data_IF_196367932719
#
_entry.id   IF_196367932719
#
_cell.length_a   1.000
_cell.length_b   1.000
_cell.length_c   1.000
_cell.angle_alpha   90.00
_cell.angle_beta   90.00
_cell.angle_gamma   90.00
#
_symmetry.space_group_name_H-M   'P 1'
#
loop_
_entity.id
_entity.type
_entity.pdbx_description
1 polymer ?
#
# COMPACT_ATOMS: atom_id res chain seq x y z
N UNK A 1 0.39 -17.30 3.74
CA UNK A 1 0.13 -18.22 2.44
C UNK A 1 1.68 -16.96 1.74
N UNK A 2 2.30 -17.75 0.85
CA UNK A 2 3.56 -17.51 0.65
C UNK A 2 3.35 -18.09 -1.42
N UNK A 3 3.58 -16.80 -2.05
CA UNK A 3 3.79 -16.61 -3.02
C UNK A 3 5.20 -17.36 -3.83
N UNK A 4 5.20 -18.22 -4.31
CA UNK A 4 6.57 -18.44 -4.70
C UNK A 4 7.69 -17.59 -5.66
N UNK A 5 8.47 -17.61 -5.27
CA UNK A 5 9.57 -17.02 -5.79
C UNK A 5 9.85 -16.82 -7.26
N UNK A 6 8.89 -17.64 -7.97
CA UNK A 6 9.25 -17.86 -9.74
C UNK A 6 7.84 -16.84 -10.02
N UNK A 7 7.26 -16.16 -9.67
CA UNK A 7 6.38 -15.27 -9.92
C UNK A 7 6.73 -13.71 -9.81
N UNK A 8 6.28 -12.96 -11.00
CA UNK A 8 7.31 -11.69 -11.57
C UNK A 8 5.82 -10.92 -11.15
N UNK A 9 4.68 -11.42 -11.26
CA UNK A 9 3.50 -10.02 -11.38
C UNK A 9 2.19 -10.80 -10.16
N UNK A 10 2.03 -10.01 -9.73
CA UNK A 10 0.34 -10.71 -9.37
C UNK A 10 -0.68 -9.77 -10.47
N UNK A 11 -1.04 -10.92 -10.77
CA UNK A 11 -2.84 -10.55 -11.93
C UNK A 11 -3.87 -9.48 -11.45
N UNK A 12 -4.68 -9.11 -11.75
CA UNK A 12 -5.68 -8.25 -11.56
C UNK A 12 -6.82 -9.58 -11.13
N UNK A 13 -7.07 -9.21 -10.34
CA UNK A 13 -8.04 -9.96 -8.99
C UNK A 13 -7.47 -11.39 -8.82
N UNK A 14 -6.56 -11.90 -8.78
CA UNK A 14 -5.54 -12.83 -8.25
C UNK A 14 -5.45 -13.39 -6.74
N UNK A 15 -6.47 -11.86 -5.85
CA UNK A 15 -7.12 -12.75 -4.57
C UNK A 15 -8.07 -12.31 -4.20
N UNK A 16 -9.13 -11.81 -5.25
CA UNK A 16 -10.06 -11.06 -5.13
C UNK A 16 -11.34 -11.31 -4.42
N UNK A 17 -11.81 -10.68 -3.15
CA UNK A 17 -12.42 -11.41 -1.81
C UNK A 17 -11.85 -12.08 -1.07
N UNK A 18 -10.43 -12.26 -1.07
CA UNK A 18 -10.44 -14.02 -0.14
C UNK A 18 -10.08 -13.25 1.08
N UNK A 19 -11.39 -12.96 1.71
CA UNK A 19 -11.56 -12.55 3.06
C UNK A 19 -10.82 -13.65 4.41
N UNK A 20 -10.79 -14.50 3.53
CA UNK A 20 -9.90 -15.60 4.91
C UNK A 20 -8.59 -15.32 5.02
N UNK A 21 -7.81 -14.78 3.93
CA UNK A 21 -6.17 -14.38 3.82
C UNK A 21 -5.88 -13.44 5.10
N UNK A 22 -5.05 -14.04 5.72
CA UNK A 22 -4.99 -13.29 7.35
C UNK A 22 -3.49 -12.86 6.95
N UNK A 23 -2.43 -12.97 6.15
CA UNK A 23 -1.25 -12.99 5.47
C UNK A 23 -0.98 -13.50 4.14
N UNK A 24 0.07 -12.23 3.90
CA UNK A 24 0.52 -12.84 2.16
C UNK A 24 2.25 -12.52 2.24
N UNK A 25 2.77 -13.27 1.98
CA UNK A 25 4.44 -12.96 1.56
C UNK A 25 4.66 -13.06 0.01
N UNK A 26 5.01 -11.40 -0.27
CA UNK A 26 4.84 -11.28 -1.87
C UNK A 26 6.65 -11.18 -2.08
N UNK A 27 7.38 -12.24 -2.63
CA UNK A 27 8.82 -11.98 -2.91
C UNK A 27 9.41 -11.27 -3.76
N UNK A 28 10.49 -10.83 -3.75
CA UNK A 28 11.41 -9.86 -4.53
C UNK A 28 11.36 -10.34 -6.12
N UNK A 29 10.61 -10.96 -6.24
CA UNK A 29 10.38 -11.21 -7.97
C UNK A 29 9.52 -10.80 -8.56
N UNK A 30 8.47 -10.26 -7.41
CA UNK A 30 7.28 -9.54 -8.16
C UNK A 30 7.52 -8.32 -8.29
N UNK A 31 7.27 -7.50 -9.71
CA UNK A 31 7.55 -6.61 -10.35
C UNK A 31 6.38 -5.35 -10.14
N UNK A 32 5.09 -6.10 -10.35
CA UNK A 32 4.12 -4.84 -10.26
C UNK A 32 2.48 -5.88 -9.47
N UNK A 33 1.30 -5.18 -8.68
CA UNK A 33 0.62 -5.64 -8.19
C UNK A 33 -0.65 -5.21 -9.38
N UNK A 34 -1.60 -6.01 -9.39
CA UNK A 34 -2.65 -5.98 -10.43
C UNK A 34 -3.78 -5.34 -10.34
N UNK A 35 -4.81 -4.78 -10.50
CA UNK A 35 -6.13 -4.34 -10.66
C UNK A 35 -6.62 -5.07 -9.36
N UNK A 36 -7.17 -4.47 -8.55
CA UNK A 36 -8.23 -5.90 -7.50
C UNK A 36 -7.72 -6.61 -7.09
N UNK A 37 -6.25 -6.41 -7.10
CA UNK A 37 -5.28 -8.09 -6.67
C UNK A 37 -5.81 -8.59 -5.31
N UNK A 38 -5.87 -7.30 -4.26
CA UNK A 38 -6.30 -8.35 -3.12
C UNK A 38 -7.94 -7.10 -2.44
N UNK A 39 -8.46 -6.93 -3.37
CA UNK A 39 -9.82 -6.16 -3.11
C UNK A 39 -11.09 -7.20 -2.38
N UNK A 40 -10.96 -6.82 -1.25
CA UNK A 40 -12.18 -7.32 -0.39
C UNK A 40 -11.50 -8.11 0.82
N UNK A 41 -10.15 -8.12 0.95
CA UNK A 41 -9.35 -9.25 2.12
C UNK A 41 -9.26 -8.67 2.86
N UNK A 42 -10.56 -9.27 3.67
CA UNK A 42 -11.09 -8.24 4.75
C UNK A 42 -10.54 -8.63 6.34
N UNK A 43 -9.65 -10.05 6.12
CA UNK A 43 -8.65 -10.67 6.82
C UNK A 43 -7.36 -10.10 7.19
N UNK A 44 -7.17 -10.10 6.25
CA UNK A 44 -5.47 -9.46 5.72
C UNK A 44 -5.17 -8.21 6.49
N UNK A 45 -4.17 -8.53 7.96
CA UNK A 45 -4.06 -7.54 9.08
C UNK A 45 -2.52 -6.24 8.54
N UNK A 46 -1.83 -7.12 7.86
CA UNK A 46 -0.55 -6.25 7.00
C UNK A 46 0.14 -7.01 6.25
N UNK A 47 0.84 -5.70 5.54
CA UNK A 47 1.06 -6.62 3.96
C UNK A 47 2.54 -5.67 4.18
N UNK A 48 3.28 -6.15 3.21
CA UNK A 48 4.34 -5.44 2.92
C UNK A 48 4.96 -5.70 1.34
N UNK A 49 4.77 -4.67 0.43
CA UNK A 49 5.08 -4.57 -0.67
C UNK A 49 6.73 -3.94 -1.05
N UNK A 50 7.12 -5.26 -1.30
CA UNK A 50 9.08 -4.97 -1.43
C UNK A 50 9.40 -4.31 -2.70
N UNK A 51 10.58 -4.42 -2.26
CA UNK A 51 11.34 -3.38 -2.77
C UNK A 51 11.33 -3.36 -4.60
N UNK A 52 11.16 -4.69 -5.14
CA UNK A 52 10.80 -4.85 -6.20
C UNK A 52 9.95 -4.38 -7.16
N UNK A 53 9.09 -4.44 -6.91
CA UNK A 53 7.31 -3.63 -6.87
C UNK A 53 7.64 -2.09 -7.55
N UNK A 54 7.37 -1.85 -9.05
CA UNK A 54 7.22 -0.82 -9.04
C UNK A 54 5.71 0.33 -9.38
N UNK A 55 4.47 -0.51 -9.49
CA UNK A 55 3.26 -0.16 -9.71
C UNK A 55 2.40 -1.08 -8.57
N UNK A 56 1.33 -0.33 -8.21
CA UNK A 56 0.20 -0.69 -7.29
C UNK A 56 -1.11 -0.52 -8.45
N UNK A 57 -1.89 -1.86 -8.38
CA UNK A 57 -2.98 -1.06 -9.94
C UNK A 57 -3.99 -0.84 -8.63
N UNK A 58 -5.41 -0.14 -9.39
CA UNK A 58 -5.87 0.36 -9.10
C UNK A 58 -7.24 -0.66 -7.80
N UNK A 59 -8.10 -0.28 -7.14
CA UNK A 59 -8.67 -0.36 -6.17
C UNK A 59 -7.62 -2.21 -5.33
N UNK A 60 -6.00 -2.00 -5.71
CA UNK A 60 -5.39 -3.25 -5.51
C UNK A 60 -5.54 -3.95 -3.45
N UNK A 61 -6.21 -2.67 -3.42
CA UNK A 61 -6.39 -3.22 -1.70
C UNK A 61 -7.47 -2.19 -1.00
N UNK A 62 -8.57 -2.51 -1.94
CA UNK A 62 -9.59 -1.50 -1.39
C UNK A 62 -10.83 -2.55 -0.43
N UNK A 63 -11.02 -2.00 0.28
CA UNK A 63 -12.19 -2.40 1.44
C UNK A 63 -11.07 -3.78 2.03
N UNK A 64 -9.69 -3.57 2.34
CA UNK A 64 -9.05 -4.54 2.99
C UNK A 64 -9.40 -3.71 4.76
N UNK A 65 -10.32 -4.09 4.85
CA UNK A 65 -10.80 -2.87 6.16
C UNK A 65 -10.71 -3.78 7.63
N UNK A 66 -9.22 -4.77 7.66
CA UNK A 66 -8.75 -5.22 8.73
C UNK A 66 -7.23 -4.84 8.80
N UNK A 67 -6.77 -4.26 7.60
CA UNK A 67 -5.51 -4.01 7.30
C UNK A 67 -4.77 -2.80 8.18
N UNK A 68 -3.88 -3.06 9.42
CA UNK A 68 -3.54 -2.56 10.36
C UNK A 68 -2.17 -1.41 9.36
N UNK A 69 -1.47 -1.88 9.15
CA UNK A 69 0.06 -1.54 8.98
C UNK A 69 -0.18 -1.68 7.18
N UNK A 70 0.45 -0.70 6.74
CA UNK A 70 1.17 -1.36 5.14
C UNK A 70 2.75 -0.75 4.63
N UNK A 71 3.22 -1.70 4.55
CA UNK A 71 5.01 -1.27 4.24
C UNK A 71 4.89 -1.14 2.78
N UNK A 72 5.40 -0.06 1.89
CA UNK A 72 5.71 0.17 0.73
C UNK A 72 7.15 0.43 0.37
N UNK A 73 7.60 -1.14 -0.82
CA UNK A 73 8.81 -0.41 -0.79
C UNK A 73 9.37 0.48 -1.76
N UNK A 74 10.92 0.84 -1.81
CA UNK A 74 11.56 2.35 -2.07
C UNK A 74 11.40 2.49 -3.63
N UNK A 75 10.88 1.44 -4.58
CA UNK A 75 10.58 1.49 -5.77
C UNK A 75 9.28 1.80 -6.93
N UNK A 76 8.26 2.06 -5.80
CA UNK A 76 6.80 2.21 -5.87
C UNK A 76 6.71 3.83 -6.87
N UNK A 77 6.58 3.94 -7.86
CA UNK A 77 6.66 5.35 -8.79
C UNK A 77 4.79 5.14 -8.66
N UNK A 78 4.01 4.35 -8.70
CA UNK A 78 2.51 5.17 -9.14
C UNK A 78 1.81 3.83 -8.12
N UNK A 79 0.38 4.27 -8.08
CA UNK A 79 -0.02 3.75 -6.86
C UNK A 79 -1.97 3.90 -7.09
N UNK A 80 -2.51 3.37 -7.85
CA UNK A 80 -3.48 3.14 -8.74
C UNK A 80 -4.46 4.00 -7.84
N UNK A 81 -5.76 4.33 -8.60
CA UNK A 81 -7.06 4.63 -8.19
C UNK A 81 -7.59 3.87 -6.98
N UNK A 82 -7.54 4.19 -5.56
CA UNK A 82 -8.78 3.55 -4.73
C UNK A 82 -8.15 2.51 -4.10
N UNK A 83 -6.38 2.53 -4.62
CA UNK A 83 -5.78 1.22 -4.26
C UNK A 83 -5.97 0.85 -2.35
N UNK A 84 -6.16 1.76 -1.73
CA UNK A 84 -6.23 1.72 -0.28
C UNK A 84 -7.37 2.23 0.29
N UNK A 85 -8.50 2.33 -0.46
CA UNK A 85 -9.85 2.88 -0.25
C UNK A 85 -10.63 2.16 1.05
N UNK A 86 -11.35 2.73 1.68
CA UNK A 86 -11.65 2.32 2.66
C UNK A 86 -10.76 0.91 3.74
N UNK A 87 -9.83 1.22 3.90
CA UNK A 87 -9.08 0.43 4.83
C UNK A 87 -9.12 1.03 6.42
N UNK A 88 -10.26 0.76 7.14
CA UNK A 88 -11.13 1.51 7.85
C UNK A 88 -10.24 1.76 9.02
N UNK A 89 -9.21 0.54 9.34
CA UNK A 89 -8.50 -0.12 10.49
C UNK A 89 -6.99 0.49 10.47
N UNK A 90 -6.78 1.54 8.93
CA UNK A 90 -5.25 1.20 8.93
C UNK A 90 -4.16 2.61 10.06
N UNK A 91 -3.80 2.49 10.36
CA UNK A 91 -2.73 3.02 11.85
C UNK A 91 -1.65 3.59 11.25
N UNK A 92 -0.52 2.56 10.28
CA UNK A 92 0.61 2.88 10.25
C UNK A 92 0.70 2.80 8.48
N UNK A 93 1.54 3.70 7.83
CA UNK A 93 1.76 3.37 6.35
C UNK A 93 3.07 3.70 6.21
N UNK A 94 4.56 2.98 6.15
CA UNK A 94 5.68 2.69 5.82
C UNK A 94 5.91 3.22 4.74
N UNK A 95 6.51 4.21 4.03
CA UNK A 95 6.51 4.37 2.68
C UNK A 95 8.25 4.87 2.23
N UNK A 96 8.87 3.88 1.55
CA UNK A 96 10.46 4.07 1.52
C UNK A 96 10.52 4.54 0.63
N UNK A 97 9.72 5.36 -0.70
CA UNK A 97 10.29 5.61 -1.81
C UNK A 97 10.93 6.74 -1.76
N UNK A 98 12.09 7.40 -1.87
CA UNK A 98 12.71 8.94 -2.24
C UNK A 98 11.53 10.08 -2.66
N UNK A 99 11.30 9.24 -4.18
CA UNK A 99 9.99 10.16 -4.86
C UNK A 99 8.71 9.91 -4.67
N UNK A 100 8.20 10.95 -4.20
CA UNK A 100 6.52 10.67 -3.99
C UNK A 100 5.85 9.85 -5.07
N UNK A 101 5.43 8.56 -4.70
CA UNK A 101 4.89 7.73 -6.07
C UNK A 101 3.44 8.85 -6.39
N UNK A 102 3.40 8.52 -7.74
CA UNK A 102 2.07 9.27 -8.33
C UNK A 102 1.15 8.17 -8.10
N UNK A 103 0.31 9.44 -7.61
CA UNK A 103 -1.53 8.42 -6.89
C UNK A 103 -2.44 8.71 -7.49
N UNK A 104 -3.39 7.88 -7.61
CA UNK A 104 -4.55 7.66 -8.26
C UNK A 104 -5.56 8.62 -7.13
N UNK A 105 -6.76 8.81 -8.07
CA UNK A 105 -8.21 9.56 -7.33
C UNK A 105 -8.58 8.46 -5.59
N UNK A 106 -9.06 8.92 -5.18
CA UNK A 106 -9.39 8.07 -3.47
C UNK A 106 -8.84 7.27 -3.36
N UNK A 107 -7.22 7.11 -3.21
CA UNK A 107 -6.35 5.92 -2.96
C UNK A 107 -6.13 5.83 -1.68
N UNK A 108 -6.86 6.57 -0.63
CA UNK A 108 -6.78 6.50 0.95
C UNK A 108 -8.17 7.13 1.57
N UNK A 109 -8.92 7.14 0.56
CA UNK A 109 -10.63 7.80 0.82
C UNK A 109 -11.20 6.59 1.68
N UNK A 110 -11.59 6.91 2.86
CA UNK A 110 -12.26 6.60 3.91
C UNK A 110 -11.12 5.31 4.25
N UNK A 111 -10.17 5.59 4.34
CA UNK A 111 -9.26 5.08 5.21
C UNK A 111 -8.52 5.92 6.14
N UNK A 112 -9.27 7.04 6.63
CA UNK A 112 -9.43 7.80 7.73
C UNK A 112 -7.66 8.24 7.88
N UNK A 113 -6.37 8.47 6.90
CA UNK A 113 -5.25 9.21 6.97
C UNK A 113 -5.26 9.89 8.37
N UNK A 114 -6.19 10.86 8.37
CA UNK A 114 -5.81 11.85 9.85
C UNK A 114 -5.71 11.03 10.90
N UNK A 115 -5.94 9.84 11.15
CA UNK A 115 -5.85 9.19 12.45
C UNK A 115 -4.48 8.13 12.25
N UNK A 116 -4.07 8.09 10.72
CA UNK A 116 -2.56 7.53 10.61
C UNK A 116 -1.51 8.01 10.84
N UNK A 117 -0.31 7.45 10.71
CA UNK A 117 0.64 8.04 11.03
C UNK A 117 1.50 7.53 9.47
N UNK A 118 1.83 8.47 8.22
CA UNK A 118 3.06 7.78 7.57
C UNK A 118 4.45 8.32 7.70
N UNK A 119 5.64 6.88 7.56
CA UNK A 119 6.70 7.12 7.52
C UNK A 119 7.36 7.21 6.86
N UNK A 120 8.49 8.14 6.64
CA UNK A 120 8.86 8.23 5.07
C UNK A 120 10.46 9.24 5.13
N UNK A 121 11.15 8.38 4.34
CA UNK A 121 12.60 9.08 4.31
C UNK A 121 12.76 10.37 4.52
N UNK A 122 13.67 10.48 5.83
CA UNK A 122 13.44 11.99 6.34
C UNK A 122 13.89 12.89 5.30
N UNK A 123 14.53 12.47 4.53
CA UNK A 123 14.82 13.95 3.36
C UNK A 123 13.84 14.00 2.33
N UNK A 124 12.70 12.77 2.41
CA UNK A 124 11.57 13.19 1.59
C UNK A 124 10.16 13.83 2.67
N UNK A 125 10.70 14.11 3.72
CA UNK A 125 8.94 14.41 4.36
C UNK A 125 8.47 15.76 3.77
N UNK A 126 9.51 17.11 3.60
CA UNK A 126 8.70 17.69 2.99
C UNK A 126 8.32 17.78 1.61
N UNK A 127 8.22 16.70 0.25
CA UNK A 127 7.72 16.32 -0.40
C UNK A 127 6.37 15.73 -0.37
N UNK A 128 5.94 14.97 0.61
CA UNK A 128 5.17 14.56 1.00
C UNK A 128 4.34 15.02 1.62
N UNK A 129 4.71 16.28 2.59
CA UNK A 129 3.71 17.01 3.46
C UNK A 129 2.72 17.81 2.19
N UNK A 130 3.92 18.04 1.14
CA UNK A 130 3.28 18.62 0.19
C UNK A 130 2.26 18.35 -1.18
N UNK A 131 2.06 16.79 -0.88
CA UNK A 131 1.25 16.14 -2.03
C UNK A 131 0.29 15.36 -1.49
N UNK A 132 -0.56 16.10 -2.03
CA UNK A 132 -2.20 14.55 -2.03
C UNK A 132 -2.02 13.20 -2.41
N UNK A 133 -2.31 12.51 -1.69
CA UNK A 133 -3.15 12.25 -0.39
C UNK A 133 -2.21 12.46 0.84
N UNK A 134 -0.83 11.97 0.56
CA UNK A 134 0.24 12.13 1.69
C UNK A 134 -0.12 12.80 2.64
N UNK A 135 -0.17 14.38 2.26
CA UNK A 135 -0.09 15.24 3.25
C UNK A 135 -0.85 15.06 4.17
N UNK A 136 -2.90 14.28 4.10
CA UNK A 136 -3.99 14.45 4.56
C UNK A 136 -3.30 13.25 6.14
N UNK A 137 -1.61 12.44 5.93
CA UNK A 137 -1.76 12.06 7.24
C UNK A 137 -1.87 12.78 8.49
N UNK A 138 -2.39 12.26 9.79
CA UNK A 138 -2.65 13.12 10.63
C UNK A 138 -1.06 13.62 11.22
N UNK A 139 0.06 12.35 10.85
CA UNK A 139 1.34 12.44 10.92
C UNK A 139 2.36 12.15 10.34
N UNK A 140 3.32 12.36 9.80
CA UNK A 140 4.12 12.64 8.59
C UNK A 140 5.85 12.30 9.55
N UNK A 141 6.08 11.04 9.46
CA UNK A 141 7.46 11.24 10.67
C UNK A 141 8.90 10.81 9.48
N UNK A 142 9.73 10.76 9.75
CA UNK A 142 11.22 9.92 9.65
C UNK A 142 10.58 8.54 9.76
N UNK A 143 10.66 7.62 8.91
CA UNK A 143 11.66 6.16 9.08
C UNK A 143 12.83 6.12 10.20
N UNK A 144 12.81 5.27 10.69
CA UNK A 144 13.62 4.58 12.11
C UNK A 144 14.98 4.03 11.41
N UNK A 145 14.67 3.39 10.18
CA UNK A 145 15.54 2.67 9.63
C UNK A 145 15.35 2.03 8.40
#
# INVERSE_FOLDING_TARGET
MVIPKSVTSIGGAAFYKCSGLTSVTIPNSVTSIGSDAFYECSGLTSVTIPNSVTSIGNAAFLNCDGLTSVTIGNSVKSIGNSAFEYCSELLDVYCYAENVPSTGSNAFYGSYPEYATLHVPAASIDSYKASAPWRWFGKIVALTK
#
